data_IF_733539379922
#
_entry.id   IF_733539379922
#
_cell.length_a   1.000
_cell.length_b   1.000
_cell.length_c   1.000
_cell.angle_alpha   90.00
_cell.angle_beta   90.00
_cell.angle_gamma   90.00
#
_symmetry.space_group_name_H-M   'P 1'
#
loop_
_entity.id
_entity.type
_entity.pdbx_description
1 polymer ?
#
# COMPACT_ATOMS: atom_id res chain seq x y z
N UNK A 1 -26.21 -22.27 -1.59
CA UNK A 1 -25.22 -21.57 -1.55
C UNK A 1 -24.18 -21.88 -0.06
N UNK A 2 -23.18 -22.21 -0.63
CA UNK A 2 -21.73 -22.34 0.30
C UNK A 2 -20.99 -21.39 -0.10
N UNK A 3 -20.59 -20.54 1.29
CA UNK A 3 -19.81 -19.82 1.05
C UNK A 3 -18.63 -19.87 2.37
N UNK A 4 -17.14 -20.12 1.62
CA UNK A 4 -16.21 -20.21 2.15
C UNK A 4 -14.87 -19.13 2.72
N UNK A 5 -15.28 -18.30 3.93
CA UNK A 5 -14.26 -17.44 3.77
C UNK A 5 -13.13 -17.49 4.56
N UNK A 6 -11.44 -17.76 3.89
CA UNK A 6 -10.49 -18.37 4.50
C UNK A 6 -10.88 -19.87 4.55
N UNK A 7 -11.21 -20.66 4.24
CA UNK A 7 -11.84 -21.97 4.13
C UNK A 7 -12.60 -22.77 4.86
N UNK A 8 -13.19 -21.34 6.01
CA UNK A 8 -14.18 -21.37 6.68
C UNK A 8 -16.11 -20.77 6.46
N UNK A 9 -16.90 -22.35 6.84
CA UNK A 9 -18.25 -21.62 6.33
C UNK A 9 -18.65 -20.49 6.98
N UNK A 10 -18.91 -19.63 6.62
CA UNK A 10 -19.58 -18.45 6.73
C UNK A 10 -21.60 -17.86 6.64
N UNK A 11 -22.11 -17.14 7.68
CA UNK A 11 -23.31 -17.13 7.33
C UNK A 11 -23.85 -16.00 6.15
N UNK A 12 -22.56 -15.33 5.61
CA UNK A 12 -22.96 -14.34 4.99
C UNK A 12 -24.22 -15.07 3.68
N UNK A 13 -24.96 -13.71 3.98
CA UNK A 13 -26.17 -14.12 2.68
C UNK A 13 -26.66 -13.02 1.59
N UNK A 14 -26.49 -12.83 0.70
CA UNK A 14 -26.48 -12.22 -0.56
C UNK A 14 -28.51 -11.69 -0.07
N UNK A 15 -28.46 -10.34 -0.27
CA UNK A 15 -29.56 -10.12 -0.28
C UNK A 15 -30.44 -9.19 -1.84
N UNK A 16 -29.41 -8.68 -2.46
CA UNK A 16 -30.20 -8.19 -3.90
C UNK A 16 -29.18 -8.10 -5.03
N UNK A 17 -28.32 -9.50 -4.77
CA UNK A 17 -27.35 -9.70 -6.14
C UNK A 17 -28.30 -10.51 -6.95
N UNK A 18 -27.82 -10.34 -8.28
CA UNK A 18 -28.49 -11.12 -9.08
C UNK A 18 -27.64 -11.95 -10.39
N UNK A 19 -26.14 -11.27 -10.22
CA UNK A 19 -25.26 -11.51 -11.14
C UNK A 19 -23.86 -11.91 -10.09
N UNK A 20 -23.17 -13.01 -10.41
CA UNK A 20 -21.92 -13.03 -10.30
C UNK A 20 -21.08 -11.39 -10.27
N UNK A 21 -20.73 -10.52 -11.11
CA UNK A 21 -20.49 -9.28 -10.81
C UNK A 21 -21.21 -8.37 -9.90
N UNK A 22 -22.22 -8.73 -9.72
CA UNK A 22 -23.01 -8.24 -8.46
C UNK A 22 -22.06 -8.51 -7.31
N UNK A 23 -22.54 -10.18 -7.26
CA UNK A 23 -21.46 -10.75 -5.92
C UNK A 23 -20.31 -10.71 -5.37
N UNK A 24 -19.58 -10.36 -6.45
CA UNK A 24 -18.12 -9.92 -6.71
C UNK A 24 -17.87 -8.64 -5.61
N UNK A 25 -18.89 -7.95 -6.70
CA UNK A 25 -18.50 -6.38 -6.00
C UNK A 25 -18.71 -6.09 -4.52
N UNK A 26 -20.17 -6.87 -3.91
CA UNK A 26 -20.68 -6.88 -2.95
C UNK A 26 -19.24 -7.79 -1.63
N UNK A 27 -18.71 -8.85 -2.24
CA UNK A 27 -18.02 -9.43 -1.43
C UNK A 27 -16.44 -8.56 -0.85
N UNK A 28 -16.08 -7.67 -2.64
CA UNK A 28 -15.13 -6.83 -1.86
C UNK A 28 -15.31 -5.57 -1.75
N UNK A 29 -16.62 -4.65 -1.17
CA UNK A 29 -17.33 -4.44 -0.18
C UNK A 29 -17.08 -4.21 1.22
N UNK A 30 -17.70 -5.62 1.55
CA UNK A 30 -17.74 -6.35 2.73
C UNK A 30 -16.25 -6.24 2.83
N UNK A 31 -15.53 -7.33 2.28
CA UNK A 31 -14.14 -7.15 2.91
C UNK A 31 -13.60 -5.74 3.31
N UNK A 32 -13.52 -4.70 2.32
CA UNK A 32 -12.96 -3.48 2.87
C UNK A 32 -13.49 -2.63 4.09
N UNK A 33 -14.99 -3.14 4.19
CA UNK A 33 -15.84 -2.52 5.05
C UNK A 33 -15.32 -3.06 6.67
N UNK A 34 -14.09 -4.31 6.50
CA UNK A 34 -13.58 -5.36 7.49
C UNK A 34 -12.26 -4.56 7.76
N UNK A 35 -11.64 -3.75 6.79
CA UNK A 35 -10.29 -3.80 6.64
C UNK A 35 -9.46 -5.04 6.22
N UNK A 36 -10.11 -5.29 5.36
CA UNK A 36 -9.71 -6.60 4.15
C UNK A 36 -9.65 -6.06 3.10
N UNK A 37 -8.72 -6.91 2.43
CA UNK A 37 -8.51 -7.63 0.38
C UNK A 37 -8.66 -8.66 0.61
N UNK A 38 -9.97 -8.87 -0.92
CA UNK A 38 -9.78 -10.22 -1.12
C UNK A 38 -9.11 -10.32 -2.25
N UNK A 39 -8.34 -11.62 -1.59
CA UNK A 39 -6.73 -11.56 -2.27
C UNK A 39 -7.18 -13.24 -3.65
N UNK A 40 -7.91 -14.15 -3.07
CA UNK A 40 -8.23 -15.11 -4.26
C UNK A 40 -9.88 -15.90 -3.63
N UNK A 41 -10.46 -15.42 -4.87
CA UNK A 41 -11.71 -16.00 -5.27
C UNK A 41 -12.10 -16.88 -5.97
N UNK A 42 -12.61 -17.94 -6.05
CA UNK A 42 -13.11 -19.17 -6.32
C UNK A 42 -14.57 -19.46 -6.62
N UNK A 43 -15.29 -19.65 -7.72
CA UNK A 43 -16.80 -19.74 -7.87
C UNK A 43 -16.98 -21.24 -8.27
N UNK A 44 -17.53 -22.32 -7.88
CA UNK A 44 -17.89 -23.47 -8.20
C UNK A 44 -16.55 -24.15 -8.44
N UNK A 45 -15.41 -23.37 -7.52
CA UNK A 45 -13.97 -24.17 -7.19
C UNK A 45 -13.27 -24.01 -8.71
N UNK A 46 -13.71 -22.82 -9.39
CA UNK A 46 -13.13 -22.48 -10.44
C UNK A 46 -12.18 -20.57 -10.40
N UNK A 47 -11.59 -20.63 -11.07
CA UNK A 47 -10.58 -19.09 -10.81
C UNK A 47 -10.91 -17.94 -11.82
N UNK A 48 -10.77 -16.46 -11.53
CA UNK A 48 -11.29 -15.43 -12.28
C UNK A 48 -10.90 -15.73 -14.27
N UNK A 49 -10.49 -16.00 -14.64
CA UNK A 49 -10.00 -16.44 -15.92
C UNK A 49 -11.20 -17.09 -16.50
N UNK A 50 -11.92 -17.69 -16.14
CA UNK A 50 -12.81 -18.62 -16.81
C UNK A 50 -14.32 -18.05 -16.08
N UNK A 51 -15.08 -16.69 -15.72
CA UNK A 51 -15.83 -16.37 -15.33
C UNK A 51 -16.43 -15.27 -16.38
N UNK A 52 -18.04 -15.43 -16.15
CA UNK A 52 -18.96 -14.56 -17.05
C UNK A 52 -19.56 -13.63 -15.56
N UNK A 53 -19.37 -12.08 -15.77
CA UNK A 53 -19.52 -11.38 -14.85
C UNK A 53 -21.24 -11.29 -15.17
N UNK A 54 -21.84 -11.92 -16.07
CA UNK A 54 -23.32 -11.18 -16.23
C UNK A 54 -23.87 -13.24 -16.06
N UNK A 55 -22.74 -14.31 -15.32
CA UNK A 55 -23.56 -15.28 -15.04
C UNK A 55 -24.90 -15.29 -13.49
N UNK A 56 -26.09 -16.18 -13.88
CA UNK A 56 -27.02 -16.21 -12.78
C UNK A 56 -26.43 -16.18 -11.52
N UNK A 57 -27.06 -15.93 -10.40
CA UNK A 57 -26.45 -16.71 -9.20
C UNK A 57 -27.01 -17.51 -8.92
N UNK A 58 -28.26 -18.00 -9.37
CA UNK A 58 -28.85 -19.59 -9.40
C UNK A 58 -27.83 -20.06 -9.83
N UNK A 59 -26.82 -20.13 -10.48
CA UNK A 59 -25.92 -21.35 -11.23
C UNK A 59 -24.37 -20.83 -10.38
N UNK A 60 -24.45 -20.22 -9.18
CA UNK A 60 -23.40 -20.02 -8.16
C UNK A 60 -23.92 -21.09 -7.68
N UNK A 61 -22.78 -22.15 -6.67
CA UNK A 61 -23.58 -23.18 -5.55
C UNK A 61 -22.47 -22.98 -4.54
N UNK A 62 -20.89 -22.79 -5.36
CA UNK A 62 -20.21 -22.36 -4.01
C UNK A 62 -18.89 -20.81 -4.52
N UNK A 63 -18.82 -20.40 -3.21
CA UNK A 63 -18.11 -19.11 -3.51
C UNK A 63 -17.16 -19.37 -2.62
N UNK A 64 -15.78 -19.48 -2.51
CA UNK A 64 -14.58 -19.71 -1.38
C UNK A 64 -14.01 -18.13 -2.40
N UNK A 65 -13.56 -17.41 -0.61
CA UNK A 65 -12.56 -16.45 -0.77
C UNK A 65 -11.41 -15.89 0.37
N UNK A 66 -10.45 -15.64 -0.38
CA UNK A 66 -9.49 -15.67 1.45
C UNK A 66 -9.42 -14.15 0.77
N UNK A 67 -9.23 -13.57 2.44
CA UNK A 67 -8.72 -12.34 2.48
C UNK A 67 -8.04 -12.16 3.44
N UNK A 68 -6.76 -11.12 2.97
CA UNK A 68 -5.88 -10.68 4.06
C UNK A 68 -6.22 -9.10 4.65
N UNK A 69 -5.67 -8.91 5.79
CA UNK A 69 -5.71 -7.33 5.81
C UNK A 69 -4.82 -6.81 5.34
N UNK A 70 -5.48 -5.40 5.02
CA UNK A 70 -5.62 -4.32 4.03
C UNK A 70 -4.03 -3.69 3.79
N UNK A 71 -3.58 -3.59 5.28
CA UNK A 71 -1.96 -3.04 5.32
C UNK A 71 -1.18 -4.53 4.80
N UNK A 72 -1.40 -5.60 4.76
CA UNK A 72 -0.71 -6.96 4.52
C UNK A 72 -0.45 -7.08 3.04
N UNK A 73 -1.79 -6.95 2.81
CA UNK A 73 -2.29 -6.56 1.25
C UNK A 73 -0.92 -5.60 0.31
N UNK A 74 -1.38 -4.20 0.97
CA UNK A 74 -0.34 -3.50 0.41
C UNK A 74 0.84 -3.34 0.54
N UNK A 75 1.34 -4.22 1.55
CA UNK A 75 2.84 -4.58 2.01
C UNK A 75 3.34 -5.49 1.22
N UNK A 76 2.33 -7.20 0.56
CA UNK A 76 2.44 -7.72 -0.65
C UNK A 76 2.41 -7.54 -2.24
N UNK A 77 1.75 -5.86 -2.46
CA UNK A 77 1.72 -5.42 -3.66
C UNK A 77 3.18 -4.43 -4.11
N UNK A 78 3.30 -3.95 -2.80
CA UNK A 78 4.59 -2.95 -2.93
C UNK A 78 6.01 -3.88 -2.73
N UNK A 79 6.00 -4.87 -2.00
CA UNK A 79 7.38 -5.57 -2.39
C UNK A 79 6.82 -6.42 -3.81
N UNK A 80 5.75 -6.44 -4.56
CA UNK A 80 5.69 -6.83 -6.12
C UNK A 80 6.41 -5.90 -6.89
N UNK A 81 5.83 -4.49 -6.59
CA UNK A 81 5.98 -3.46 -7.47
C UNK A 81 7.63 -3.08 -7.48
N UNK A 82 7.67 -3.06 -5.76
CA UNK A 82 9.06 -2.80 -6.16
C UNK A 82 10.29 -3.60 -6.36
N UNK A 83 10.47 -4.82 -6.83
CA UNK A 83 11.45 -6.20 -6.91
C UNK A 83 11.06 -5.96 -8.63
N UNK A 84 9.76 -5.91 -9.13
CA UNK A 84 9.74 -5.70 -10.57
C UNK A 84 10.56 -4.61 -10.90
N UNK A 85 10.12 -3.38 -10.37
CA UNK A 85 11.15 -1.82 -10.66
C UNK A 85 12.61 -1.67 -10.48
N UNK A 86 12.98 -2.47 -9.40
CA UNK A 86 14.57 -2.63 -9.32
C UNK A 86 14.98 -3.56 -10.41
N UNK A 87 14.80 -4.47 -10.68
CA UNK A 87 15.12 -5.39 -11.67
C UNK A 87 14.90 -4.67 -12.56
N UNK A 88 14.14 -3.82 -13.26
CA UNK A 88 13.68 -3.03 -14.88
C UNK A 88 15.03 -2.34 -14.74
N UNK A 89 15.11 -1.12 -13.59
CA UNK A 89 16.19 -0.60 -13.15
C UNK A 89 17.60 -0.91 -13.56
N UNK A 90 17.84 -2.35 -13.21
CA UNK A 90 19.42 -2.91 -12.84
C UNK A 90 19.78 -3.28 -14.33
N UNK A 91 18.23 -4.02 -15.81
CA UNK A 91 18.23 -4.25 -16.50
C UNK A 91 18.75 -3.01 -17.56
N UNK A 92 17.98 -2.26 -17.20
CA UNK A 92 18.23 -1.48 -18.27
C UNK A 92 19.77 -0.49 -18.07
N UNK A 93 20.58 -0.73 -16.83
CA UNK A 93 21.54 0.25 -16.60
C UNK A 93 22.61 -0.77 -16.93
N UNK A 94 22.50 -1.85 -17.12
CA UNK A 94 23.71 -2.84 -17.35
C UNK A 94 23.17 -3.32 -19.08
N UNK A 95 22.65 -2.45 -19.61
CA UNK A 95 22.62 -2.54 -20.85
C UNK A 95 22.00 -3.62 -21.76
N UNK A 96 20.88 -4.68 -21.24
CA UNK A 96 20.39 -5.95 -21.28
C UNK A 96 19.36 -5.89 -22.19
N UNK A 97 18.83 -5.16 -23.55
CA UNK A 97 17.82 -4.58 -23.83
C UNK A 97 16.81 -5.94 -24.31
N UNK A 98 17.74 -7.50 -24.45
CA UNK A 98 16.66 -8.49 -24.65
C UNK A 98 16.00 -8.79 -23.73
N UNK A 99 16.35 -8.38 -22.45
CA UNK A 99 15.50 -8.52 -21.26
C UNK A 99 14.45 -7.91 -20.81
N UNK A 100 14.65 -7.00 -21.68
CA UNK A 100 13.33 -6.21 -21.39
C UNK A 100 11.80 -6.58 -22.02
N UNK A 101 11.76 -7.30 -22.96
CA UNK A 101 11.06 -8.01 -23.93
C UNK A 101 10.08 -8.50 -22.20
N UNK A 102 10.82 -9.57 -21.77
CA UNK A 102 10.22 -10.28 -20.17
C UNK A 102 9.18 -9.16 -19.43
N UNK A 103 9.85 -7.66 -19.12
CA UNK A 103 9.69 -7.09 -18.58
C UNK A 103 8.05 -6.53 -19.08
N UNK A 104 8.10 -6.09 -20.31
CA UNK A 104 7.42 -5.75 -21.30
C UNK A 104 5.83 -6.62 -21.21
N UNK A 105 5.84 -8.10 -21.51
CA UNK A 105 5.20 -8.63 -20.91
C UNK A 105 4.54 -9.16 -19.99
N UNK A 106 5.13 -8.71 -18.66
CA UNK A 106 4.92 -9.01 -17.67
C UNK A 106 3.94 -7.36 -16.77
N UNK A 107 4.19 -6.75 -17.64
CA UNK A 107 3.64 -5.26 -17.42
C UNK A 107 2.15 -4.92 -17.19
N UNK A 108 1.33 -6.02 -17.96
CA UNK A 108 0.00 -5.86 -17.49
C UNK A 108 -0.39 -6.77 -16.55
N UNK A 109 0.47 -7.29 -15.53
CA UNK A 109 0.48 -7.83 -14.28
C UNK A 109 0.42 -7.10 -13.30
N UNK A 110 1.65 -5.96 -13.49
CA UNK A 110 2.19 -4.92 -12.03
C UNK A 110 1.21 -3.57 -12.78
N UNK A 111 0.64 -3.43 -13.48
CA UNK A 111 0.06 -2.20 -14.28
C UNK A 111 -1.07 -1.59 -13.16
N UNK A 112 -2.09 -3.06 -12.69
CA UNK A 112 -2.42 -3.02 -11.85
C UNK A 112 -2.68 -2.51 -10.41
N UNK A 113 -1.40 -3.28 -10.07
CA UNK A 113 -0.73 -2.82 -8.75
C UNK A 113 -0.25 -1.33 -8.93
N UNK A 114 0.46 -0.95 -9.82
CA UNK A 114 0.97 0.43 -10.07
C UNK A 114 -0.51 1.34 -9.71
N UNK A 115 -1.89 0.97 -10.38
CA UNK A 115 -2.78 1.88 -10.23
C UNK A 115 -2.82 2.20 -9.12
N UNK A 116 -3.30 1.11 -8.00
CA UNK A 116 -3.98 0.59 -6.51
C UNK A 116 -2.87 1.21 -6.02
N UNK A 117 -1.45 1.24 -5.79
CA UNK A 117 -0.54 1.88 -5.31
C UNK A 117 -0.55 3.60 -5.80
N UNK A 118 -1.75 3.78 -6.27
CA UNK A 118 -1.80 5.58 -6.79
C UNK A 118 -0.03 6.33 -7.79
N UNK A 119 -0.23 5.08 -8.63
CA UNK A 119 1.30 5.62 -9.37
C UNK A 119 0.22 5.51 -11.05
N UNK A 120 1.16 6.29 -11.84
CA UNK A 120 0.24 6.14 -13.16
C UNK A 120 1.34 4.57 -14.01
N UNK A 121 -0.13 3.89 -14.73
CA UNK A 121 -0.15 2.66 -14.86
C UNK A 121 -0.13 2.91 -16.47
N UNK A 122 0.38 4.19 -16.84
CA UNK A 122 0.84 3.58 -18.63
C UNK A 122 1.73 3.08 -18.68
N UNK A 123 1.60 2.44 -20.01
CA UNK A 123 2.84 1.57 -20.02
C UNK A 123 3.97 2.79 -20.81
N UNK A 124 5.12 2.39 -20.32
CA UNK A 124 6.09 3.25 -20.22
C UNK A 124 7.00 3.36 -21.50
N UNK A 125 8.12 4.19 -21.82
CA UNK A 125 8.30 4.09 -23.27
C UNK A 125 9.53 2.62 -23.37
N UNK A 126 9.37 1.70 -23.34
CA UNK A 126 9.68 0.30 -23.16
C UNK A 126 11.53 0.80 -24.70
N UNK A 127 11.25 1.32 -25.37
CA UNK A 127 12.04 1.26 -26.65
C UNK A 127 13.26 2.63 -26.41
N UNK A 128 13.07 3.29 -25.35
CA UNK A 128 13.65 4.76 -24.71
C UNK A 128 14.11 4.61 -22.95
N UNK A 129 15.37 3.47 -22.98
CA UNK A 129 16.03 3.05 -22.07
C UNK A 129 16.17 4.10 -20.90
N UNK A 130 16.32 5.35 -21.18
CA UNK A 130 16.49 6.77 -20.80
C UNK A 130 15.60 6.97 -19.88
N UNK A 131 14.69 6.93 -20.66
CA UNK A 131 13.21 7.40 -19.95
C UNK A 131 12.13 6.74 -19.65
N UNK A 132 12.85 5.67 -19.72
CA UNK A 132 12.10 3.92 -19.27
C UNK A 132 12.52 4.68 -17.54
N UNK A 133 14.11 4.45 -17.74
CA UNK A 133 14.72 4.82 -16.04
C UNK A 133 14.01 5.76 -15.63
N UNK A 134 13.96 6.75 -16.05
CA UNK A 134 13.27 8.02 -15.24
C UNK A 134 12.19 8.18 -14.95
N UNK A 135 11.19 6.92 -15.84
CA UNK A 135 9.79 6.41 -15.09
C UNK A 135 9.61 5.42 -14.14
N UNK A 136 10.91 4.76 -13.83
CA UNK A 136 10.82 4.06 -12.63
C UNK A 136 11.30 4.69 -11.67
N UNK A 137 12.41 5.22 -11.71
CA UNK A 137 12.69 6.08 -9.99
C UNK A 137 11.40 6.91 -9.73
N UNK A 138 10.40 7.75 -10.73
CA UNK A 138 9.32 7.99 -10.22
C UNK A 138 7.85 7.04 -9.48
N UNK A 139 8.22 6.33 -10.37
CA UNK A 139 7.45 5.05 -9.38
C UNK A 139 7.85 5.12 -8.16
N UNK A 140 9.46 4.63 -8.05
CA UNK A 140 9.55 4.01 -6.63
C UNK A 140 9.77 5.79 -5.56
N UNK A 141 9.42 6.80 -6.31
CA UNK A 141 9.70 8.30 -5.16
C UNK A 141 8.42 7.81 -4.97
N UNK A 142 6.91 7.64 -5.98
CA UNK A 142 5.63 7.99 -5.41
C UNK A 142 5.09 7.10 -4.76
N UNK A 143 5.21 5.58 -4.30
CA UNK A 143 4.67 5.01 -3.24
C UNK A 143 5.09 5.64 -2.19
N UNK A 144 5.67 6.19 -1.58
CA UNK A 144 6.30 6.51 0.28
C UNK A 144 5.24 8.38 0.23
N UNK A 145 5.24 8.30 -0.63
CA UNK A 145 4.46 10.14 -1.24
C UNK A 145 3.04 9.59 -0.97
N UNK A 146 2.63 9.25 -1.21
CA UNK A 146 1.16 8.71 -1.54
C UNK A 146 0.33 8.50 -0.08
N UNK A 147 1.50 7.19 1.06
CA UNK A 147 1.42 6.72 1.90
C UNK A 147 1.46 8.02 3.14
N UNK A 148 2.47 8.63 3.04
CA UNK A 148 2.82 9.33 4.52
C UNK A 148 2.32 10.43 4.24
N UNK A 149 2.31 11.43 3.11
CA UNK A 149 1.70 12.78 2.96
C UNK A 149 0.43 13.07 3.93
N UNK A 150 -0.35 12.33 3.96
CA UNK A 150 -1.71 12.38 4.85
C UNK A 150 -1.53 12.53 6.32
N UNK A 151 -0.18 11.60 6.62
CA UNK A 151 -0.18 11.57 8.17
C UNK A 151 1.15 12.78 8.40
N UNK A 152 1.91 13.27 7.33
CA UNK A 152 2.67 14.14 7.34
C UNK A 152 2.20 15.48 8.21
N UNK A 153 1.24 15.53 7.12
CA UNK A 153 0.17 17.16 7.53
C UNK A 153 -0.38 16.97 8.75
N UNK A 154 -0.22 15.79 9.46
CA UNK A 154 -1.45 15.98 10.82
C UNK A 154 -0.32 16.37 11.84
N UNK A 155 1.10 15.47 11.45
CA UNK A 155 2.15 15.63 12.48
C UNK A 155 3.15 17.24 12.44
N UNK A 156 2.87 17.90 11.34
CA UNK A 156 3.00 19.14 11.05
C UNK A 156 1.97 20.06 12.11
N UNK A 157 0.97 19.53 11.77
CA UNK A 157 -0.13 20.12 12.97
C UNK A 157 -0.18 19.72 14.66
N UNK A 158 0.73 18.84 15.05
CA UNK A 158 0.57 18.35 16.24
C UNK A 158 0.42 18.48 17.10
N UNK A 159 1.38 19.99 17.65
CA UNK A 159 1.86 21.25 18.31
C UNK A 159 0.39 21.84 18.67
N UNK A 160 -0.59 22.08 17.28
CA UNK A 160 -1.34 22.79 17.22
C UNK A 160 -2.72 21.92 17.72
N UNK A 161 -2.72 20.96 17.73
CA UNK A 161 -3.63 19.95 18.33
C UNK A 161 -3.79 19.69 19.97
N UNK A 162 -2.52 19.72 20.14
CA UNK A 162 -2.69 19.55 21.38
C UNK A 162 -2.97 20.79 22.43
N UNK A 163 -2.75 22.35 21.88
CA UNK A 163 -2.91 23.56 21.96
C UNK A 163 -4.95 23.63 21.85
N UNK A 164 -5.15 22.92 21.34
CA UNK A 164 -6.52 23.06 21.25
C UNK A 164 -7.47 21.76 21.71
N UNK A 165 -6.86 21.16 22.71
CA UNK A 165 -7.38 19.75 23.62
C UNK A 165 -7.54 18.87 22.63
N UNK A 166 -7.15 18.78 21.32
CA UNK A 166 -7.50 17.60 20.11
C UNK A 166 -6.27 16.29 20.87
N UNK A 167 -5.96 15.46 22.16
CA UNK A 167 -4.84 15.01 21.87
C UNK A 167 -5.02 13.68 21.66
N UNK A 168 -6.36 13.32 21.47
CA UNK A 168 -6.54 11.89 20.86
C UNK A 168 -6.46 11.96 19.24
N UNK A 169 -6.72 13.13 18.52
CA UNK A 169 -6.23 13.31 17.24
C UNK A 169 -4.57 13.54 16.89
N UNK A 170 -4.26 14.45 17.93
CA UNK A 170 -2.34 14.55 18.20
C UNK A 170 -1.93 12.90 18.50
N UNK A 171 -2.95 11.89 19.17
CA UNK A 171 -1.58 10.83 19.93
C UNK A 171 -2.19 9.89 18.23
N UNK A 172 -3.24 10.03 17.82
CA UNK A 172 -3.58 9.43 16.52
C UNK A 172 -2.62 9.35 15.44
N UNK A 173 -2.27 10.51 15.40
CA UNK A 173 -0.75 10.91 14.03
C UNK A 173 0.09 10.06 14.50
N UNK A 174 0.89 10.13 15.86
CA UNK A 174 1.69 9.84 16.53
C UNK A 174 1.95 8.00 15.95
N UNK A 175 0.52 7.63 16.27
CA UNK A 175 0.33 6.02 16.13
C UNK A 175 0.41 5.95 14.67
N UNK A 176 0.02 6.52 13.69
CA UNK A 176 -0.10 6.44 11.98
C UNK A 176 1.75 6.93 11.62
N UNK A 177 2.14 7.64 12.16
CA UNK A 177 3.40 7.76 11.91
C UNK A 177 4.33 6.30 12.25
N UNK A 178 4.05 5.55 13.67
CA UNK A 178 4.61 4.55 13.78
C UNK A 178 4.32 3.28 13.10
N UNK A 179 3.23 3.19 12.67
CA UNK A 179 2.96 2.18 12.04
C UNK A 179 3.74 2.66 10.44
N UNK A 180 3.90 3.44 9.95
CA UNK A 180 4.12 4.02 8.02
C UNK A 180 5.58 3.60 8.64
N UNK A 181 6.51 3.77 9.72
CA UNK A 181 8.12 3.50 9.94
C UNK A 181 8.15 2.70 9.67
N UNK A 182 7.21 1.47 10.08
CA UNK A 182 7.88 0.19 10.80
C UNK A 182 7.29 -0.78 9.13
N UNK A 183 6.23 0.21 8.43
CA UNK A 183 5.65 -0.55 7.01
C UNK A 183 7.16 -0.08 5.93
N UNK A 184 8.15 0.86 6.29
CA UNK A 184 8.70 1.35 5.37
C UNK A 184 10.05 0.48 5.77
N UNK A 185 10.22 0.02 7.41
CA UNK A 185 11.62 -0.82 7.40
C UNK A 185 11.07 -2.01 7.06
N UNK A 186 10.06 -2.89 6.78
CA UNK A 186 9.67 -4.53 6.48
C UNK A 186 9.85 -4.05 5.06
N UNK A 187 9.53 -3.06 4.15
CA UNK A 187 9.97 -2.74 2.64
C UNK A 187 11.34 -2.60 2.83
N UNK A 188 12.15 -2.15 3.88
CA UNK A 188 13.72 -1.93 3.48
C UNK A 188 14.01 -0.29 2.50
N UNK A 189 13.17 0.40 2.65
CA UNK A 189 12.94 1.97 2.52
C UNK A 189 13.69 2.48 3.01
N UNK A 190 14.65 3.49 2.41
CA UNK A 190 15.84 4.43 2.86
C UNK A 190 16.87 3.43 3.49
N UNK A 191 18.12 4.24 3.40
CA UNK A 191 19.33 3.33 3.84
C UNK A 191 19.53 3.27 5.78
N UNK A 192 20.39 2.51 5.74
CA UNK A 192 20.89 2.44 7.06
C UNK A 192 21.52 3.46 7.58
N UNK A 193 21.69 4.96 7.00
CA UNK A 193 22.50 5.68 7.41
C UNK A 193 21.31 6.59 7.65
N UNK A 194 20.01 6.58 6.62
CA UNK A 194 19.49 7.59 7.09
C UNK A 194 18.53 7.09 8.60
N UNK A 195 18.36 5.91 8.39
CA UNK A 195 17.49 5.05 9.48
C UNK A 195 17.98 5.44 10.75
N UNK A 196 19.62 5.47 11.25
CA UNK A 196 20.25 6.01 11.87
C UNK A 196 19.65 7.54 12.05
N UNK A 197 19.69 8.19 11.42
CA UNK A 197 19.48 9.61 11.79
C UNK A 197 18.69 9.83 12.24
N UNK A 198 17.49 9.43 11.50
CA UNK A 198 15.89 9.46 12.16
C UNK A 198 16.05 8.89 13.26
N UNK A 199 16.06 7.58 13.68
CA UNK A 199 16.09 7.24 15.19
C UNK A 199 16.68 8.23 16.01
N UNK A 200 17.33 8.83 15.93
CA UNK A 200 17.78 10.05 16.81
C UNK A 200 17.21 10.93 17.25
N UNK A 201 16.79 11.58 16.56
CA UNK A 201 15.05 12.13 17.36
C UNK A 201 13.79 11.49 17.09
N UNK A 202 13.45 9.87 16.74
CA UNK A 202 12.58 9.67 17.13
C UNK A 202 12.96 9.23 18.69
N UNK A 203 14.01 8.51 19.35
CA UNK A 203 14.43 8.41 20.58
C UNK A 203 14.04 10.02 21.69
N UNK A 204 14.87 10.49 20.88
CA UNK A 204 14.48 12.21 21.76
C UNK A 204 13.31 12.69 21.57
N UNK A 205 12.27 12.32 21.06
CA UNK A 205 11.02 12.50 20.76
C UNK A 205 10.19 11.91 22.03
N UNK A 206 10.10 10.58 22.12
CA UNK A 206 10.19 9.46 22.80
C UNK A 206 10.26 9.95 24.09
N UNK A 207 11.49 10.32 24.48
CA UNK A 207 12.01 10.79 26.12
C UNK A 207 10.96 12.00 26.00
N UNK A 208 11.10 12.84 25.72
CA UNK A 208 10.18 14.43 25.52
C UNK A 208 8.88 13.86 25.83
N UNK A 209 8.14 13.02 25.23
CA UNK A 209 7.12 12.58 25.43
C UNK A 209 6.64 11.86 26.72
N UNK A 210 8.22 10.90 27.26
CA UNK A 210 7.31 10.68 28.73
C UNK A 210 8.06 11.46 29.94
N UNK A 211 8.47 12.62 29.75
CA UNK A 211 8.71 14.11 30.11
C UNK A 211 7.64 14.77 30.69
N UNK A 212 6.78 14.58 29.61
CA UNK A 212 5.53 15.02 29.06
C UNK A 212 5.67 17.05 28.86
N UNK A 213 7.04 16.97 27.87
CA UNK A 213 7.45 17.81 27.45
C UNK A 213 6.88 17.68 26.05
N UNK A 214 5.48 18.58 25.63
CA UNK A 214 4.59 18.75 24.67
C UNK A 214 5.75 19.75 23.28
N UNK A 215 6.30 20.55 24.29
CA UNK A 215 6.63 21.56 23.27
C UNK A 215 7.84 21.11 22.08
N UNK A 216 8.85 20.16 23.02
CA UNK A 216 9.89 19.73 22.62
C UNK A 216 9.82 18.75 21.57
N UNK A 217 8.36 17.76 21.83
CA UNK A 217 7.77 17.16 20.93
C UNK A 217 7.57 17.54 19.78
N UNK A 218 6.66 18.45 19.86
CA UNK A 218 6.12 19.32 18.50
C UNK A 218 7.34 20.08 17.65
N UNK A 219 8.28 20.11 18.05
CA UNK A 219 9.60 21.17 17.66
C UNK A 219 10.57 19.97 16.83
N UNK A 220 10.65 18.93 17.19
CA UNK A 220 11.32 17.22 16.99
C UNK A 220 10.75 17.12 15.83
N UNK A 221 9.41 16.90 15.83
CA UNK A 221 8.00 16.50 14.60
C UNK A 221 8.35 17.34 13.64
N UNK A 222 7.99 18.68 14.04
CA UNK A 222 8.01 19.76 12.62
C UNK A 222 9.12 20.37 12.11
N UNK A 223 9.96 19.81 12.82
CA UNK A 223 11.63 20.49 12.08
C UNK A 223 12.40 19.82 11.97
N UNK A 224 12.40 18.77 12.67
CA UNK A 224 13.53 17.33 12.59
C UNK A 224 12.84 15.81 11.72
N UNK A 225 12.05 15.69 12.57
CA UNK A 225 11.41 14.26 11.78
C UNK A 225 10.59 14.28 10.63
N UNK A 226 9.86 15.31 10.15
CA UNK A 226 8.71 15.50 9.35
C UNK A 226 10.06 15.87 7.90
N UNK A 227 10.66 16.79 7.92
CA UNK A 227 11.62 16.94 6.67
C UNK A 227 12.19 16.06 6.62
N UNK A 228 13.10 14.94 7.11
CA UNK A 228 13.56 13.61 7.15
C UNK A 228 13.02 12.67 6.33
N UNK A 229 11.28 12.55 6.82
CA UNK A 229 10.16 12.02 5.70
C UNK A 229 9.96 12.05 4.67
N UNK A 230 9.67 13.72 4.40
CA UNK A 230 9.51 14.47 3.34
C UNK A 230 10.84 14.06 2.18
N UNK A 231 12.17 13.84 3.03
CA UNK A 231 13.58 13.99 1.91
C UNK A 231 13.56 12.07 1.30
N UNK A 232 12.53 11.31 1.93
CA UNK A 232 12.68 9.62 1.62
C UNK A 232 11.78 9.59 0.69
N UNK A 233 10.81 10.98 -0.20
CA UNK A 233 10.33 10.51 -1.29
C UNK A 233 10.83 11.71 -2.25
N UNK A 234 11.44 12.44 -1.89
CA UNK A 234 12.66 13.48 -2.85
C UNK A 234 13.47 12.24 -4.09
#
# INVERSE_FOLDING_TARGET
MNILLNGEATDLTWESEKTLGEVIAGLNAWAESQGHQVTSLLVNHKTADFWDPQLSIHEIHDVELDTVPQEQAWLHEMRVVRGYIQKLVHTVQNGKSEDLVAFQEDFPWISPLLVRLGAEASPPPWDNPTLLLERAKTWLQTFPDQKLQPHLVQLKDWGRLIQQGKDREAMQALQNLSQDLENLSRLDWGSEAWWKDLNTFLEEAAEALTRQDLVLVADLLEYEIVPRLESLSA
#
